data_IF_722321779396
#
_entry.id   IF_722321779396
#
_cell.length_a   1.000
_cell.length_b   1.000
_cell.length_c   1.000
_cell.angle_alpha   90.00
_cell.angle_beta   90.00
_cell.angle_gamma   90.00
#
_symmetry.space_group_name_H-M   'P 1'
#
loop_
_entity.id
_entity.type
_entity.pdbx_description
1 polymer ?
#
# COMPACT_ATOMS: atom_id res chain seq x y z
N UNK A 1 41.44 -50.15 -39.20
CA UNK A 1 40.91 -51.64 -38.93
C UNK A 1 39.97 -51.07 -37.56
N UNK A 2 38.56 -51.55 -37.87
CA UNK A 2 37.38 -51.47 -36.76
C UNK A 2 36.70 -50.23 -36.99
N UNK A 3 35.92 -49.46 -37.23
CA UNK A 3 34.47 -50.18 -37.12
C UNK A 3 33.33 -49.55 -35.95
N UNK A 4 32.20 -48.90 -37.26
CA UNK A 4 31.26 -48.22 -35.82
C UNK A 4 30.49 -47.35 -36.74
N UNK A 5 29.66 -48.22 -37.61
CA UNK A 5 28.32 -48.16 -38.41
C UNK A 5 27.70 -47.28 -37.78
N UNK A 6 26.98 -46.03 -37.91
CA UNK A 6 25.72 -45.60 -37.44
C UNK A 6 24.81 -45.86 -38.95
N UNK A 7 23.97 -46.69 -38.54
CA UNK A 7 22.63 -46.92 -39.67
C UNK A 7 21.89 -46.22 -38.98
N UNK A 8 21.13 -45.16 -39.71
CA UNK A 8 20.13 -44.30 -39.34
C UNK A 8 19.22 -44.96 -40.75
N UNK A 9 17.71 -45.45 -40.50
CA UNK A 9 16.55 -45.72 -41.24
C UNK A 9 15.91 -44.14 -41.35
N UNK A 10 15.32 -43.85 -42.62
CA UNK A 10 14.46 -42.95 -43.39
C UNK A 10 12.95 -42.56 -42.78
N UNK A 11 13.10 -41.41 -43.46
CA UNK A 11 11.50 -40.27 -42.95
C UNK A 11 10.57 -41.44 -43.64
N UNK A 12 9.03 -41.79 -42.98
CA UNK A 12 7.98 -41.84 -43.60
C UNK A 12 7.03 -40.61 -43.29
N UNK A 13 6.60 -40.32 -44.39
CA UNK A 13 5.54 -39.13 -44.36
C UNK A 13 4.09 -39.24 -44.34
N UNK A 14 3.64 -38.45 -43.73
CA UNK A 14 1.78 -38.01 -44.68
C UNK A 14 0.22 -38.63 -43.94
N UNK A 15 -0.24 -37.24 -43.56
CA UNK A 15 -1.99 -37.49 -43.84
C UNK A 15 -2.66 -37.66 -42.53
N UNK A 16 -3.40 -36.88 -42.07
CA UNK A 16 -4.24 -35.66 -42.68
C UNK A 16 -5.33 -34.99 -41.74
N UNK A 17 -5.62 -33.71 -41.86
CA UNK A 17 -6.67 -33.29 -41.33
C UNK A 17 -7.03 -32.05 -40.47
N UNK A 18 -6.80 -30.89 -40.32
CA UNK A 18 -7.97 -30.14 -40.23
C UNK A 18 -8.58 -29.73 -40.08
N UNK A 19 -8.18 -28.31 -39.41
CA UNK A 19 -10.10 -27.90 -38.66
C UNK A 19 -9.01 -26.53 -38.20
N UNK A 20 -9.44 -25.23 -39.08
CA UNK A 20 -9.71 -24.08 -39.18
C UNK A 20 -9.15 -23.25 -37.56
N UNK A 21 -7.89 -21.67 -38.68
CA UNK A 21 -7.72 -20.71 -38.07
C UNK A 21 -8.53 -19.74 -38.26
N UNK A 22 -8.77 -18.74 -37.24
CA UNK A 22 -9.05 -17.56 -37.41
C UNK A 22 -7.69 -16.79 -37.27
N UNK A 23 -7.64 -15.69 -38.34
CA UNK A 23 -7.14 -14.75 -38.24
C UNK A 23 -7.17 -13.55 -37.37
N UNK A 24 -6.53 -12.69 -37.02
CA UNK A 24 -6.79 -11.38 -36.30
C UNK A 24 -7.81 -10.53 -36.40
N UNK A 25 -8.08 -10.03 -34.93
CA UNK A 25 -8.68 -8.52 -34.80
C UNK A 25 -7.46 -8.14 -33.77
N UNK A 26 -7.20 -6.80 -34.29
CA UNK A 26 -6.34 -5.73 -33.37
C UNK A 26 -7.40 -4.90 -32.47
N UNK A 27 -7.97 -5.20 -31.30
CA UNK A 27 -8.69 -5.17 -30.77
C UNK A 27 -7.85 -4.37 -29.61
N UNK A 28 -7.97 -3.49 -29.12
CA UNK A 28 -6.81 -3.09 -27.84
C UNK A 28 -7.92 -3.55 -26.11
N UNK A 29 -6.77 -4.35 -25.38
CA UNK A 29 -7.28 -4.57 -24.21
C UNK A 29 -6.04 -3.70 -23.28
N UNK A 30 -5.98 -2.51 -22.92
CA UNK A 30 -5.05 -2.33 -21.95
C UNK A 30 -5.03 -3.31 -21.17
N UNK A 31 -4.11 -3.80 -20.73
CA UNK A 31 -3.89 -4.75 -19.32
C UNK A 31 -3.70 -4.08 -18.34
N UNK A 32 -4.62 -4.62 -17.33
CA UNK A 32 -5.16 -3.89 -16.07
C UNK A 32 -4.06 -4.39 -15.33
N UNK A 33 -3.33 -3.97 -14.66
CA UNK A 33 -2.55 -4.40 -13.35
C UNK A 33 -3.13 -5.09 -12.30
N UNK A 34 -2.87 -6.20 -12.01
CA UNK A 34 -3.09 -7.19 -11.04
C UNK A 34 -2.50 -8.50 -10.11
N UNK A 35 -1.38 -7.85 -9.69
CA UNK A 35 -0.79 -9.35 -8.49
C UNK A 35 -1.98 -9.55 -8.19
N UNK A 36 -2.78 -10.94 -7.91
CA UNK A 36 -3.99 -11.32 -7.63
C UNK A 36 -3.39 -11.21 -5.75
N UNK A 37 -4.65 -10.83 -5.29
CA UNK A 37 -4.68 -10.51 -3.83
C UNK A 37 -4.14 -12.11 -3.31
N UNK A 38 -3.35 -12.03 -2.31
CA UNK A 38 -2.92 -13.20 -1.27
C UNK A 38 -3.73 -13.41 -0.65
N UNK A 39 -4.36 -14.93 -0.81
CA UNK A 39 -5.80 -15.09 0.04
C UNK A 39 -5.49 -15.01 1.67
N UNK A 40 -6.29 -14.31 2.38
CA UNK A 40 -6.15 -14.20 3.73
C UNK A 40 -5.82 -12.61 4.38
N UNK A 41 -4.53 -12.36 3.38
CA UNK A 41 -4.47 -11.35 3.50
C UNK A 41 -5.49 -9.84 3.68
N UNK A 42 -5.77 -9.05 4.69
CA UNK A 42 -6.54 -8.30 4.79
C UNK A 42 -6.23 -6.69 3.89
N UNK A 43 -7.28 -6.36 2.72
CA UNK A 43 -6.76 -5.05 2.15
C UNK A 43 -7.88 -3.94 2.53
N UNK A 44 -7.65 -3.11 2.34
CA UNK A 44 -8.72 -1.33 2.90
C UNK A 44 -9.90 -1.76 2.15
N UNK A 45 -10.73 -1.25 3.12
CA UNK A 45 -12.18 -1.20 2.68
C UNK A 45 -12.46 0.17 2.64
N UNK A 46 -14.01 0.93 1.75
CA UNK A 46 -14.22 1.76 1.12
C UNK A 46 -13.73 2.62 -0.24
N UNK A 47 -14.83 3.19 -0.55
CA UNK A 47 -14.69 4.23 -1.72
C UNK A 47 -13.43 5.04 -2.25
N UNK A 48 -12.68 5.39 -1.14
CA UNK A 48 -11.52 6.27 -1.41
C UNK A 48 -10.62 5.55 -1.66
N UNK A 49 -10.33 4.20 -0.97
CA UNK A 49 -9.00 3.19 -1.41
C UNK A 49 -9.22 2.79 -2.86
N UNK A 50 -7.68 3.24 -3.59
CA UNK A 50 -7.84 2.78 -5.41
C UNK A 50 -6.73 1.79 -5.11
N UNK A 51 -6.70 0.84 -5.78
CA UNK A 51 -6.24 -0.09 -6.26
C UNK A 51 -4.84 0.24 -6.59
N UNK A 52 -4.10 -0.23 -7.11
CA UNK A 52 -2.69 0.57 -7.73
C UNK A 52 -1.74 -0.60 -8.02
N UNK A 53 -1.16 -0.15 -9.32
CA UNK A 53 -0.22 -0.91 -10.29
C UNK A 53 1.07 -0.91 -9.41
N UNK A 54 1.76 -2.11 -9.11
CA UNK A 54 3.09 -2.05 -8.92
C UNK A 54 4.06 -1.14 -9.54
N UNK A 55 4.09 -1.51 -10.96
CA UNK A 55 4.74 -0.58 -11.51
C UNK A 55 4.99 0.62 -12.22
N UNK A 56 3.17 1.19 -11.68
CA UNK A 56 3.22 2.85 -11.89
C UNK A 56 3.49 3.50 -10.52
N UNK A 57 3.43 2.71 -9.28
CA UNK A 57 3.97 3.29 -8.23
C UNK A 57 5.37 4.21 -8.21
N UNK A 58 4.95 5.21 -7.39
CA UNK A 58 6.53 6.38 -7.64
C UNK A 58 7.29 5.54 -6.98
N UNK A 59 8.43 5.90 -7.81
CA UNK A 59 9.90 5.37 -7.37
C UNK A 59 10.29 5.45 -5.83
N UNK A 60 10.19 6.13 -4.95
CA UNK A 60 10.40 6.32 -3.49
C UNK A 60 9.21 5.38 -2.77
N UNK A 61 8.28 5.03 -3.31
CA UNK A 61 7.56 4.00 -2.75
C UNK A 61 7.85 2.60 -3.55
N UNK A 62 8.04 2.49 -4.53
CA UNK A 62 8.16 1.38 -5.08
C UNK A 62 9.49 0.35 -4.43
N UNK A 63 10.45 1.54 -3.95
CA UNK A 63 11.48 1.27 -3.09
C UNK A 63 10.88 0.91 -1.66
N UNK A 64 9.64 0.91 -1.00
CA UNK A 64 8.92 0.45 0.05
C UNK A 64 8.99 -1.62 0.15
N UNK A 65 9.37 -1.88 -0.74
CA UNK A 65 9.10 -3.56 -0.73
C UNK A 65 10.64 -3.68 -0.42
N UNK A 66 11.52 -3.64 -0.73
CA UNK A 66 12.99 -4.32 -0.14
C UNK A 66 12.61 -4.18 1.52
N UNK A 67 11.99 -2.97 1.95
CA UNK A 67 11.91 -3.48 3.30
C UNK A 67 10.95 -3.93 4.06
N UNK A 68 9.65 -4.02 3.60
CA UNK A 68 7.98 -4.91 3.69
C UNK A 68 8.26 -6.06 3.75
N UNK A 69 7.62 -6.69 4.77
CA UNK A 69 7.64 -8.06 4.89
C UNK A 69 5.93 -8.29 4.85
N UNK A 70 5.70 -9.37 4.28
CA UNK A 70 4.51 -9.86 4.14
C UNK A 70 3.79 -9.85 6.03
N UNK A 71 2.01 -9.09 5.91
CA UNK A 71 1.77 -8.88 7.07
C UNK A 71 0.48 -10.15 7.29
N UNK A 72 0.48 -10.96 7.22
CA UNK A 72 -1.04 -11.92 7.84
C UNK A 72 -1.41 -11.64 8.75
N UNK A 73 -3.26 -12.19 8.24
CA UNK A 73 -4.22 -12.13 9.82
C UNK A 73 -3.59 -12.20 10.83
N UNK A 74 -3.60 -10.84 11.65
CA UNK A 74 -3.25 -11.82 13.49
C UNK A 74 -1.91 -11.34 13.70
N UNK A 75 -1.46 -10.87 12.46
CA UNK A 75 -0.01 -10.47 13.07
C UNK A 75 0.35 -9.23 14.04
N UNK A 76 1.49 -9.03 15.04
CA UNK A 76 1.46 -8.08 16.07
C UNK A 76 2.48 -6.98 16.30
N UNK A 77 3.16 -7.29 15.46
CA UNK A 77 4.50 -6.54 15.07
C UNK A 77 4.12 -5.41 14.92
N UNK A 78 4.86 -4.05 15.22
CA UNK A 78 4.82 -3.06 14.66
C UNK A 78 4.29 -2.60 13.30
N UNK A 79 3.92 -2.00 12.64
CA UNK A 79 3.51 -0.98 11.18
C UNK A 79 4.80 -0.49 11.24
N UNK A 80 5.57 -0.64 10.10
CA UNK A 80 6.99 -0.07 9.52
C UNK A 80 6.32 0.88 7.85
N UNK A 81 6.18 2.02 8.04
CA UNK A 81 6.19 2.93 7.01
C UNK A 81 7.36 3.85 6.34
N UNK A 82 7.31 4.08 5.42
CA UNK A 82 8.26 5.05 4.52
C UNK A 82 7.51 6.04 4.28
N UNK A 83 8.00 7.48 4.74
CA UNK A 83 7.22 8.50 5.07
C UNK A 83 8.57 9.41 3.61
N UNK A 84 8.36 9.63 2.58
CA UNK A 84 9.31 10.09 1.75
C UNK A 84 10.68 9.67 1.61
N UNK A 85 10.76 8.24 1.89
CA UNK A 85 11.35 7.33 1.67
C UNK A 85 12.03 7.03 3.42
N UNK A 86 11.58 7.96 4.36
CA UNK A 86 12.59 7.32 5.79
C UNK A 86 11.35 6.65 6.46
N UNK A 87 12.00 5.81 6.91
CA UNK A 87 11.41 5.10 8.28
C UNK A 87 10.73 5.50 8.94
N UNK A 88 9.53 5.49 9.58
CA UNK A 88 8.70 5.27 10.44
C UNK A 88 7.95 4.42 11.49
N UNK A 89 8.18 3.66 12.29
CA UNK A 89 7.81 2.90 12.90
C UNK A 89 6.55 3.22 14.02
N UNK A 90 5.29 2.49 13.80
CA UNK A 90 4.78 2.90 15.08
C UNK A 90 5.08 2.33 16.42
N UNK A 91 4.38 3.14 17.55
CA UNK A 91 5.18 2.96 18.91
C UNK A 91 5.74 3.80 19.79
N UNK A 92 6.26 3.48 20.34
CA UNK A 92 7.26 4.44 21.11
C UNK A 92 6.27 5.51 22.77
N UNK A 93 5.21 5.50 22.28
CA UNK A 93 4.91 6.42 22.88
C UNK A 93 5.23 8.57 23.07
N UNK A 94 5.65 8.59 21.83
CA UNK A 94 6.11 9.98 21.62
C UNK A 94 4.89 11.27 21.69
N UNK A 95 4.43 11.75 23.12
CA UNK A 95 3.53 12.59 23.10
C UNK A 95 3.68 13.98 22.65
N UNK A 96 5.09 13.88 21.67
CA UNK A 96 5.25 15.27 21.37
C UNK A 96 5.14 15.34 20.35
N UNK A 97 4.43 14.13 19.60
CA UNK A 97 3.68 14.43 18.63
C UNK A 97 1.83 14.83 18.07
N UNK A 98 1.51 14.81 19.51
CA UNK A 98 0.29 15.33 19.75
C UNK A 98 0.51 16.65 20.56
N UNK A 99 1.35 17.27 20.98
CA UNK A 99 1.54 18.57 21.74
C UNK A 99 0.75 19.87 21.04
N UNK A 100 1.01 19.76 19.83
CA UNK A 100 0.02 21.29 18.96
C UNK A 100 -1.39 20.53 18.55
N UNK A 101 -1.76 19.28 18.93
CA UNK A 101 -2.94 18.65 18.78
C UNK A 101 -3.69 19.57 19.87
N UNK A 102 -5.48 20.03 19.29
CA UNK A 102 -6.57 19.78 20.30
C UNK A 102 -7.39 17.98 20.54
N UNK A 103 -7.01 18.03 21.65
CA UNK A 103 -8.28 16.31 22.40
C UNK A 103 -9.00 16.72 22.50
N UNK A 104 -9.79 17.72 22.64
CA UNK A 104 -11.17 17.63 23.11
C UNK A 104 -12.19 16.96 22.23
N UNK A 105 -13.61 15.55 22.61
CA UNK A 105 -13.93 15.18 23.87
C UNK A 105 -12.41 14.29 24.80
N UNK A 106 -11.65 13.93 23.96
CA UNK A 106 -10.72 13.01 24.15
C UNK A 106 -9.93 13.71 25.43
N UNK A 107 -10.25 12.90 27.35
CA UNK A 107 -9.04 13.09 28.24
C UNK A 107 -8.30 13.06 28.16
N UNK A 108 -7.28 12.76 26.95
CA UNK A 108 -6.47 12.49 26.27
C UNK A 108 -5.76 12.14 24.86
N UNK A 109 -4.76 12.12 24.70
CA UNK A 109 -4.92 11.57 23.01
C UNK A 109 -5.13 10.24 22.90
N UNK A 110 -5.75 9.68 21.92
CA UNK A 110 -6.29 8.33 21.60
C UNK A 110 -4.56 7.42 21.07
N UNK A 111 -4.48 6.33 21.24
CA UNK A 111 -2.95 6.04 20.97
C UNK A 111 -2.89 6.50 19.54
N UNK A 112 -3.64 6.20 18.35
CA UNK A 112 -3.39 6.87 16.97
C UNK A 112 -2.64 7.64 17.28
N UNK A 113 -2.71 9.55 17.67
CA UNK A 113 -2.08 10.43 17.84
C UNK A 113 -0.27 9.85 18.16
N UNK A 114 0.22 9.36 18.81
CA UNK A 114 1.59 8.90 19.09
C UNK A 114 2.21 7.63 19.23
N UNK A 115 1.68 6.82 18.59
CA UNK A 115 2.11 5.24 18.09
C UNK A 115 1.86 4.99 16.74
N UNK A 116 0.97 5.36 15.81
CA UNK A 116 0.42 5.11 14.64
C UNK A 116 1.52 5.67 13.32
N UNK A 117 2.02 5.21 12.67
CA UNK A 117 3.22 5.83 11.16
C UNK A 117 2.33 6.97 10.31
N UNK A 118 0.93 7.18 10.32
CA UNK A 118 -0.07 7.73 9.66
C UNK A 118 0.21 8.92 10.39
N UNK A 119 0.15 8.87 11.90
CA UNK A 119 0.13 10.01 12.82
C UNK A 119 1.13 10.77 13.04
N UNK A 120 2.28 10.06 12.91
CA UNK A 120 3.58 10.19 13.11
C UNK A 120 4.20 11.34 11.51
N UNK A 121 3.98 10.59 10.36
CA UNK A 121 3.62 11.23 9.32
C UNK A 121 3.28 12.60 9.02
N UNK A 122 1.92 13.17 9.81
CA UNK A 122 1.28 13.85 10.21
C UNK A 122 1.88 14.88 10.83
N UNK A 123 2.68 14.72 11.78
CA UNK A 123 3.21 15.30 13.15
C UNK A 123 4.69 15.85 12.35
N UNK A 124 5.30 14.97 11.51
CA UNK A 124 6.43 15.39 10.69
C UNK A 124 5.80 16.79 9.14
N UNK A 125 4.97 16.26 9.35
CA UNK A 125 4.39 17.65 8.11
C UNK A 125 3.97 18.77 8.84
N UNK A 126 3.51 18.68 9.72
CA UNK A 126 3.38 19.92 10.67
C UNK A 126 4.66 21.08 11.27
N UNK A 127 5.63 19.68 11.33
CA UNK A 127 7.06 20.34 11.80
C UNK A 127 7.83 20.72 10.45
N UNK A 128 7.64 20.20 9.26
CA UNK A 128 8.50 20.26 7.93
C UNK A 128 8.20 21.46 7.38
N UNK A 129 6.83 21.92 7.88
CA UNK A 129 5.64 22.45 6.92
C UNK A 129 5.58 21.92 5.25
N UNK A 130 5.35 20.51 5.30
CA UNK A 130 5.40 19.73 3.84
C UNK A 130 4.08 20.63 3.60
N UNK A 131 3.95 20.54 2.57
CA UNK A 131 2.15 21.06 1.24
C UNK A 131 1.52 19.44 0.97
N UNK A 132 2.73 18.48 0.19
CA UNK A 132 2.42 17.31 0.12
C UNK A 132 3.70 16.06 -0.05
N UNK A 133 3.00 14.79 0.89
CA UNK A 133 4.15 13.82 1.34
C UNK A 133 3.54 12.20 0.84
N UNK A 134 4.48 11.26 0.66
CA UNK A 134 3.93 10.23 0.29
C UNK A 134 4.26 9.40 1.72
N UNK A 135 3.59 8.23 1.78
CA UNK A 135 3.63 7.90 3.09
C UNK A 135 3.30 6.04 2.75
N UNK A 136 4.24 5.43 2.60
CA UNK A 136 3.99 3.44 2.50
C UNK A 136 4.36 3.47 3.50
N UNK A 137 2.96 2.21 4.09
CA UNK A 137 2.63 1.43 4.96
C UNK A 137 2.82 -0.29 4.82
N UNK A 138 3.46 -1.21 5.27
CA UNK A 138 3.03 -2.46 5.41
C UNK A 138 2.13 -2.97 6.26
N UNK A 139 0.95 -2.40 6.13
CA UNK A 139 -0.23 -2.54 6.71
C UNK A 139 -1.61 -1.45 6.58
N UNK A 140 -2.35 -2.50 6.35
CA UNK A 140 -3.86 -1.09 6.21
C UNK A 140 -3.90 -0.34 7.33
N UNK A 141 -4.60 1.41 7.25
CA UNK A 141 -4.59 2.10 7.53
C UNK A 141 -5.60 1.87 8.71
N UNK A 142 -5.45 2.13 10.06
CA UNK A 142 -6.83 1.72 11.15
C UNK A 142 -7.76 2.30 11.00
N UNK A 143 -8.93 1.87 11.11
CA UNK A 143 -10.28 2.37 10.11
C UNK A 143 -11.00 2.19 9.05
N UNK A 144 -9.78 1.56 8.32
CA UNK A 144 -9.41 1.20 6.75
C UNK A 144 -10.16 -0.23 6.85
N UNK A 145 -10.20 -1.38 7.27
CA UNK A 145 -10.62 -2.59 7.51
C UNK A 145 -12.16 -2.98 8.11
N UNK A 146 -12.53 -4.35 7.52
CA UNK A 146 -13.52 -4.70 8.19
C UNK A 146 -13.70 -4.71 9.61
N UNK A 147 -12.76 -4.68 10.50
CA UNK A 147 -12.69 -5.25 11.93
C UNK A 147 -12.82 -4.01 12.43
N UNK A 148 -12.32 -2.39 11.82
CA UNK A 148 -12.40 -1.50 12.84
C UNK A 148 -13.04 -0.08 12.07
N UNK A 149 -13.60 -0.41 10.85
CA UNK A 149 -14.20 0.56 9.88
C UNK A 149 -14.80 1.66 10.59
N UNK A 150 -15.85 0.44 12.14
CA UNK A 150 -16.63 1.27 12.45
C UNK A 150 -16.38 2.00 13.81
N UNK A 151 -15.15 2.01 13.95
CA UNK A 151 -15.19 2.87 15.30
C UNK A 151 -14.60 4.31 15.23
N UNK A 152 -15.02 5.24 15.96
CA UNK A 152 -14.77 6.37 15.10
C UNK A 152 -13.68 7.32 15.75
N UNK A 153 -12.69 6.32 15.98
CA UNK A 153 -11.91 7.26 16.35
C UNK A 153 -10.27 6.26 15.87
N UNK A 154 -9.93 6.40 14.80
CA UNK A 154 -9.16 5.84 13.58
C UNK A 154 -8.30 6.80 13.00
N UNK A 155 -7.10 6.36 12.26
CA UNK A 155 -6.68 7.47 11.42
C UNK A 155 -7.15 7.32 9.85
N UNK A 156 -7.98 6.38 9.49
CA UNK A 156 -8.65 6.83 8.52
C UNK A 156 -9.55 7.96 8.50
N UNK A 157 -10.26 8.17 9.33
CA UNK A 157 -11.27 9.02 10.13
C UNK A 157 -10.18 10.95 10.55
N UNK A 158 -9.17 10.31 11.38
CA UNK A 158 -8.74 11.30 12.03
C UNK A 158 -7.69 12.37 11.12
N UNK A 159 -6.89 11.50 10.40
CA UNK A 159 -5.94 11.75 10.04
C UNK A 159 -5.99 13.58 8.93
N UNK A 160 -7.14 13.57 8.33
CA UNK A 160 -7.54 14.90 7.60
C UNK A 160 -7.48 16.19 8.48
N UNK A 161 -7.98 16.14 9.92
CA UNK A 161 -7.98 17.03 10.79
C UNK A 161 -6.55 17.05 11.32
N UNK A 162 -5.32 16.37 11.51
CA UNK A 162 -4.39 16.23 12.16
C UNK A 162 -3.38 16.74 11.19
N UNK A 163 -3.80 17.01 10.08
CA UNK A 163 -2.90 17.08 8.52
C UNK A 163 -2.72 19.21 8.78
N UNK A 164 -1.78 19.58 8.28
CA UNK A 164 -1.91 21.04 7.98
C UNK A 164 -2.94 21.23 6.83
N UNK A 165 -3.62 22.63 7.46
CA UNK A 165 -4.43 22.81 6.38
C UNK A 165 -4.38 23.26 4.89
N UNK A 166 -4.97 22.18 3.86
CA UNK A 166 -4.69 22.59 2.43
C UNK A 166 -3.03 21.94 1.93
N UNK A 167 -3.27 20.65 2.93
CA UNK A 167 -2.04 20.03 2.86
C UNK A 167 -2.15 18.57 1.93
N UNK A 168 -1.63 17.93 1.53
CA UNK A 168 -1.85 16.58 0.80
C UNK A 168 -0.97 15.14 1.27
N UNK A 169 -1.22 14.70 1.89
CA UNK A 169 -1.13 13.14 2.24
C UNK A 169 -1.72 12.11 1.60
N UNK A 170 -0.58 11.25 0.84
CA UNK A 170 -1.19 10.07 0.06
C UNK A 170 -0.35 9.05 0.80
N UNK A 171 -1.42 8.13 1.33
CA UNK A 171 -0.80 6.89 1.92
C UNK A 171 -1.02 5.54 1.06
N UNK A 172 0.00 4.93 1.09
CA UNK A 172 -0.04 3.47 0.11
C UNK A 172 0.26 2.77 0.86
N UNK A 173 -0.60 1.71 1.00
CA UNK A 173 -0.79 0.20 1.80
C UNK A 173 -0.20 -0.55 0.83
N UNK A 174 -0.03 -1.71 1.70
CA UNK A 174 0.78 -2.86 1.03
C UNK A 174 0.51 -4.49 1.93
N UNK A 175 -0.39 -5.02 2.23
CA UNK A 175 0.20 -6.38 3.37
C UNK A 175 0.93 -7.39 2.82
N UNK A 176 1.17 -7.79 1.51
CA UNK A 176 1.68 -8.68 1.05
C UNK A 176 2.94 -8.63 0.56
N UNK A 177 3.91 -7.63 1.33
CA UNK A 177 5.05 -7.48 0.71
C UNK A 177 5.20 -7.01 -0.60
N UNK A 178 4.50 -5.83 -0.71
CA UNK A 178 4.40 -5.03 -2.13
C UNK A 178 3.86 -5.83 -3.42
N UNK A 179 3.36 -7.00 -3.28
CA UNK A 179 2.77 -7.80 -4.26
C UNK A 179 1.13 -7.25 -4.91
N UNK A 180 0.67 -6.32 -4.03
CA UNK A 180 -0.77 -5.53 -4.13
C UNK A 180 -0.68 -4.19 -3.37
N UNK A 181 -0.60 -3.28 -4.16
CA UNK A 181 -1.14 -2.03 -2.78
C UNK A 181 -2.45 -1.13 -3.44
N UNK A 182 -2.80 -0.27 -2.22
CA UNK A 182 -3.74 0.46 -2.70
C UNK A 182 -3.00 1.86 -2.08
N UNK A 183 -4.05 3.07 -2.62
CA UNK A 183 -3.60 4.53 -2.22
C UNK A 183 -5.23 4.93 -1.77
N UNK A 184 -5.03 6.20 -0.96
CA UNK A 184 -5.93 7.04 -0.40
C UNK A 184 -5.29 8.50 -0.62
N UNK A 185 -5.74 9.59 -0.64
CA UNK A 185 -4.98 10.85 -0.68
C UNK A 185 -5.74 11.48 0.60
N UNK A 186 -5.46 12.23 1.73
CA UNK A 186 -6.25 12.88 2.92
C UNK A 186 -5.74 13.51 2.36
N UNK A 187 -6.71 14.77 2.57
CA UNK A 187 -6.87 16.37 2.50
C UNK A 187 -6.84 17.22 3.78
N UNK A 188 -5.33 18.07 4.34
CA UNK A 188 -5.42 18.60 5.55
C UNK A 188 -6.44 19.25 6.03
N UNK A 189 -7.29 19.30 7.01
CA UNK A 189 -8.30 20.17 7.19
C UNK A 189 -7.54 21.31 8.14
N UNK A 190 -6.61 20.66 9.23
CA UNK A 190 -5.69 21.26 10.19
C UNK A 190 -6.98 21.47 11.97
N UNK A 191 -8.19 21.42 11.60
CA UNK A 191 -9.44 21.32 12.53
C UNK A 191 -9.01 20.78 13.76
N UNK A 192 -7.83 20.15 14.14
CA UNK A 192 -7.26 19.39 15.65
C UNK A 192 -5.81 20.67 15.82
N UNK A 193 -5.75 21.22 15.11
CA UNK A 193 -4.53 21.90 15.03
C UNK A 193 -3.91 22.97 15.88
N UNK A 194 -3.84 22.90 16.97
CA UNK A 194 -3.81 24.64 17.97
C UNK A 194 -2.94 25.20 17.49
N UNK A 195 -3.04 26.60 17.09
CA UNK A 195 -2.50 27.80 16.80
C UNK A 195 -0.71 27.97 17.74
#
# INVERSE_FOLDING_TARGET
>A
MGGGSNDRPPAVSAAADDATRPQHDPGGDAGGPSGKPTAGVPRPVGPDWVPADPATLPERVRHAVDHFQPRPAGATRPTLGLFNGEEIYSGGGDRSLAADLDHDPLRGPPVTFYDHAESKAAARMRRTHAQEADLAIDNTVCGSNDRDQSYPWTCDKMLPAILPAGSRLRVWVTRDGGTTWWHRVYTGTGERITP
#
